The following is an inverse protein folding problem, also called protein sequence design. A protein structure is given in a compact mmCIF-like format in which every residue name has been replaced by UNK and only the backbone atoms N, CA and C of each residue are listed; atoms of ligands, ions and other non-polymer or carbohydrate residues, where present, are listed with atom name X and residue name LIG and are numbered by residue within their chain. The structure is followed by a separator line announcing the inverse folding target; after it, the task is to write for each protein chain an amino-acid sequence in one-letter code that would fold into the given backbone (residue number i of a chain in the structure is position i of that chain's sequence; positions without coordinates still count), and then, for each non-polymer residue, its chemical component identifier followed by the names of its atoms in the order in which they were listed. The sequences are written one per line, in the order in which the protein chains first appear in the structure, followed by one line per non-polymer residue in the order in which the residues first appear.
data_IF_980009471510
#
_entry.id   IF_980009471510
#
_cell.length_a   1.000
_cell.length_b   1.000
_cell.length_c   1.000
_cell.angle_alpha   90.00
_cell.angle_beta   90.00
_cell.angle_gamma   90.00
#
_symmetry.space_group_name_H-M   'P 1'
#
loop_
_entity.id
_entity.type
_entity.pdbx_description
1 polymer ?
#
# COMPACT_ATOMS: atom_id res chain seq x y z
N UNK A 1 -17.50 -23.47 18.82
CA UNK A 1 -17.40 -22.77 18.09
C UNK A 1 -16.62 -22.60 18.06
N UNK A 2 -15.61 -23.84 17.10
CA UNK A 2 -14.06 -24.11 17.23
C UNK A 2 -13.35 -25.19 16.75
N UNK A 3 -13.67 -25.87 15.32
CA UNK A 3 -12.86 -26.37 14.96
C UNK A 3 -13.40 -26.61 13.32
N UNK A 4 -14.60 -26.87 13.00
CA UNK A 4 -14.94 -26.57 11.94
C UNK A 4 -14.75 -25.44 10.97
N UNK A 5 -15.44 -24.33 11.96
CA UNK A 5 -14.98 -22.68 11.30
C UNK A 5 -13.37 -22.91 10.80
N UNK A 6 -12.25 -23.16 11.47
CA UNK A 6 -11.18 -23.08 11.30
C UNK A 6 -11.06 -23.94 10.01
N UNK A 7 -11.29 -24.93 9.31
CA UNK A 7 -11.31 -25.83 8.32
C UNK A 7 -11.95 -25.03 7.26
N UNK A 8 -13.37 -24.29 7.70
CA UNK A 8 -13.87 -24.11 6.37
C UNK A 8 -12.97 -22.42 6.02
N UNK A 9 -12.83 -22.06 7.03
CA UNK A 9 -11.53 -20.75 6.99
C UNK A 9 -10.28 -21.29 6.26
N UNK A 10 -9.82 -22.05 6.22
CA UNK A 10 -8.97 -22.82 5.69
C UNK A 10 -8.81 -23.40 4.26
N UNK A 11 -9.81 -23.87 4.33
CA UNK A 11 -10.48 -24.50 2.80
C UNK A 11 -10.94 -22.89 1.70
N UNK A 12 -11.47 -22.06 2.47
CA UNK A 12 -11.34 -20.69 1.61
C UNK A 12 -10.27 -19.45 1.35
N UNK A 13 -9.59 -19.93 2.38
CA UNK A 13 -7.66 -19.41 2.05
C UNK A 13 -7.11 -20.11 1.02
N UNK A 14 -7.39 -21.62 0.59
CA UNK A 14 -6.76 -22.13 -0.39
C UNK A 14 -7.40 -21.21 -1.56
N UNK A 15 -8.87 -21.53 -1.52
CA UNK A 15 -9.35 -21.12 -3.15
C UNK A 15 -8.86 -19.54 -3.07
N UNK A 16 -8.70 -18.96 -2.12
CA UNK A 16 -8.28 -17.45 -2.31
C UNK A 16 -6.89 -17.34 -2.88
N UNK A 17 -5.80 -18.33 -2.50
CA UNK A 17 -4.64 -18.66 -2.63
C UNK A 17 -4.64 -18.99 -3.97
N UNK A 18 -5.62 -19.77 -4.43
CA UNK A 18 -5.33 -20.28 -6.08
C UNK A 18 -5.67 -19.25 -6.61
N UNK A 19 -6.82 -18.66 -6.14
CA UNK A 19 -7.35 -17.36 -7.43
C UNK A 19 -6.22 -16.16 -7.75
N UNK A 20 -5.77 -15.92 -6.97
CA UNK A 20 -5.48 -14.87 -6.63
C UNK A 20 -3.94 -15.24 -6.94
N UNK A 21 -3.14 -16.15 -6.90
CA UNK A 21 -1.87 -16.26 -7.08
C UNK A 21 -1.25 -16.85 -8.62
N UNK A 22 -1.97 -16.54 -9.55
CA UNK A 22 -2.05 -16.01 -11.01
C UNK A 22 -1.64 -14.88 -11.12
N UNK A 23 -2.89 -13.69 -10.50
CA UNK A 23 -2.71 -12.55 -10.65
C UNK A 23 -1.29 -12.14 -9.63
N UNK A 24 -0.50 -12.16 -8.96
CA UNK A 24 0.21 -12.13 -7.94
C UNK A 24 1.54 -12.50 -9.20
N UNK A 25 1.73 -13.68 -9.69
CA UNK A 25 2.80 -14.10 -10.09
C UNK A 25 3.06 -13.43 -12.01
N UNK A 26 1.87 -13.13 -12.36
CA UNK A 26 1.67 -12.48 -13.38
C UNK A 26 2.33 -11.20 -12.99
N UNK A 27 1.71 -10.28 -11.99
CA UNK A 27 2.40 -9.01 -11.69
C UNK A 27 3.40 -8.63 -11.04
N UNK A 28 4.39 -9.97 -10.11
CA UNK A 28 5.90 -9.95 -10.19
C UNK A 28 6.40 -9.72 -11.46
N UNK A 29 6.49 -10.99 -11.89
CA UNK A 29 6.94 -10.90 -13.91
C UNK A 29 6.72 -9.25 -14.25
N UNK A 30 5.67 -8.67 -14.49
CA UNK A 30 5.48 -7.66 -14.82
C UNK A 30 6.36 -6.39 -14.44
N UNK A 31 6.17 -6.22 -13.12
CA UNK A 31 6.96 -5.23 -11.96
C UNK A 31 8.10 -5.47 -12.34
N UNK A 32 8.79 -6.52 -11.85
CA UNK A 32 10.37 -6.76 -12.27
C UNK A 32 11.02 -6.47 -13.62
N UNK A 33 9.84 -6.81 -14.72
CA UNK A 33 10.71 -6.74 -15.87
C UNK A 33 10.18 -4.97 -15.99
N UNK A 34 9.46 -4.33 -15.68
CA UNK A 34 9.07 -2.98 -15.65
C UNK A 34 10.25 -2.18 -15.04
N UNK A 35 10.89 -2.96 -14.14
CA UNK A 35 12.39 -1.90 -13.29
C UNK A 35 13.05 -2.38 -13.99
N UNK A 36 13.35 -3.58 -14.90
CA UNK A 36 15.14 -3.43 -15.69
C UNK A 36 14.66 -2.71 -16.58
N UNK A 37 13.33 -2.46 -16.91
CA UNK A 37 13.27 -1.76 -18.52
C UNK A 37 13.20 -0.38 -18.03
N UNK A 38 12.90 0.54 -17.06
CA UNK A 38 12.63 2.05 -16.49
C UNK A 38 14.17 2.25 -16.01
N UNK A 39 15.27 3.32 -16.07
CA UNK A 39 16.47 3.54 -15.89
C UNK A 39 16.26 4.23 -14.39
N UNK A 40 14.59 4.56 -13.58
CA UNK A 40 14.57 5.47 -12.69
C UNK A 40 14.80 4.28 -11.20
N UNK A 41 15.15 3.04 -11.26
CA UNK A 41 15.52 2.01 -10.24
C UNK A 41 16.04 2.77 -9.10
N UNK A 42 16.24 4.08 -9.22
CA UNK A 42 16.99 4.74 -7.93
C UNK A 42 15.94 4.89 -6.71
N UNK A 43 14.81 4.83 -7.35
CA UNK A 43 13.48 5.09 -6.37
C UNK A 43 13.32 3.91 -6.15
N UNK A 44 13.88 2.90 -6.07
CA UNK A 44 13.03 1.27 -5.28
C UNK A 44 14.32 1.08 -4.18
N UNK A 45 13.32 1.20 -3.38
CA UNK A 45 13.97 0.76 -1.85
C UNK A 45 13.73 -0.51 -1.08
N UNK A 46 14.57 -1.23 -0.90
CA UNK A 46 14.26 -2.68 -0.11
C UNK A 46 13.63 -2.20 1.40
N UNK A 47 12.42 -2.59 1.58
CA UNK A 47 12.10 -1.98 3.03
C UNK A 47 11.75 -0.02 2.73
N UNK A 48 11.46 0.48 3.53
CA UNK A 48 12.00 1.81 3.78
C UNK A 48 13.21 2.48 3.97
N UNK A 49 13.27 3.73 3.62
CA UNK A 49 14.49 4.36 3.92
C UNK A 49 14.93 4.99 5.15
N UNK A 50 16.34 4.24 5.64
CA UNK A 50 16.87 4.05 7.01
C UNK A 50 16.26 5.90 7.88
N UNK A 51 15.36 5.29 9.16
CA UNK A 51 15.10 6.10 9.57
C UNK A 51 13.90 7.13 9.56
N UNK A 52 13.30 6.34 8.29
CA UNK A 52 12.10 7.36 7.72
C UNK A 52 11.03 7.68 8.75
N UNK A 53 10.26 6.94 9.54
CA UNK A 53 9.32 6.64 10.49
C UNK A 53 10.31 6.86 12.08
N UNK A 54 11.46 7.36 12.57
CA UNK A 54 11.82 7.45 13.73
C UNK A 54 11.86 8.47 14.30
N UNK A 55 11.51 8.12 16.03
CA UNK A 55 11.30 9.63 16.68
C UNK A 55 10.13 9.92 16.67
N UNK A 56 9.26 9.63 16.21
CA UNK A 56 7.44 10.16 15.99
C UNK A 56 6.60 9.00 16.01
N UNK A 57 5.73 8.58 16.82
CA UNK A 57 4.51 7.97 16.40
C UNK A 57 4.07 7.64 14.88
N UNK A 58 3.81 6.60 14.95
CA UNK A 58 2.93 6.09 13.46
C UNK A 58 1.52 6.19 13.51
N UNK A 59 0.69 6.77 12.76
CA UNK A 59 -0.36 6.89 12.45
C UNK A 59 -0.95 6.31 11.04
N UNK A 60 -1.78 5.22 11.43
CA UNK A 60 -2.28 4.28 9.88
C UNK A 60 -3.31 4.82 9.78
N UNK A 61 -3.98 5.29 8.77
CA UNK A 61 -5.51 5.76 8.19
C UNK A 61 -5.84 4.40 7.59
N UNK A 62 -6.79 3.56 7.97
CA UNK A 62 -7.68 3.11 6.81
C UNK A 62 -8.83 3.71 5.95
N UNK A 63 -10.00 2.96 5.27
CA UNK A 63 -11.21 3.39 4.87
C UNK A 63 -11.99 3.25 6.35
N UNK A 64 -12.17 3.55 7.44
CA UNK A 64 -12.77 3.38 8.35
C UNK A 64 -13.93 4.04 8.26
N UNK A 65 -15.05 4.26 8.78
CA UNK A 65 -15.97 5.17 8.76
C UNK A 65 -15.81 6.34 10.00
N UNK A 66 -14.58 5.70 11.27
CA UNK A 66 -14.31 6.42 12.00
C UNK A 66 -13.10 7.88 11.24
N UNK A 67 -12.85 7.87 10.46
CA UNK A 67 -11.54 8.45 9.98
C UNK A 67 -12.43 9.71 9.51
N UNK A 68 -13.47 9.52 9.16
CA UNK A 68 -14.36 11.21 9.06
C UNK A 68 -14.43 11.94 10.51
N UNK A 69 -14.24 11.09 11.52
CA UNK A 69 -14.51 11.81 13.03
C UNK A 69 -13.05 12.01 13.42
N UNK A 70 -12.35 11.22 12.95
CA UNK A 70 -10.75 11.63 13.29
C UNK A 70 -10.01 12.84 12.13
N UNK A 71 -10.82 13.17 11.41
CA UNK A 71 -9.98 14.35 9.84
C UNK A 71 -9.33 15.28 11.14
N UNK A 72 -10.44 15.98 11.52
CA UNK A 72 -10.40 17.28 11.88
C UNK A 72 -8.95 16.88 13.21
N UNK A 73 -8.73 15.52 14.17
CA UNK A 73 -7.76 15.91 14.90
C UNK A 73 -6.56 15.48 14.26
N UNK A 74 -6.56 14.58 13.14
CA UNK A 74 -5.12 14.02 12.16
C UNK A 74 -4.80 16.16 11.82
N UNK A 75 -5.57 16.27 11.25
CA UNK A 75 -5.06 17.92 10.62
C UNK A 75 -4.89 18.90 11.46
N UNK A 76 -5.15 18.40 13.09
CA UNK A 76 -4.78 19.65 13.87
C UNK A 76 -3.59 19.26 14.94
N UNK A 77 -2.97 17.60 14.45
CA UNK A 77 -2.05 17.56 15.39
C UNK A 77 -0.79 16.91 14.13
N UNK A 78 -1.06 17.33 12.55
CA UNK A 78 -0.35 16.86 11.83
C UNK A 78 1.25 16.49 11.54
N UNK A 79 1.72 17.32 12.45
CA UNK A 79 3.40 17.53 12.95
C UNK A 79 4.04 16.71 13.83
N UNK A 80 3.09 15.85 14.49
CA UNK A 80 2.99 15.38 16.00
C UNK A 80 3.45 13.72 16.08
N UNK A 81 3.50 13.13 14.25
CA UNK A 81 3.01 11.87 13.52
C UNK A 81 3.05 11.75 12.56
N UNK A 82 4.10 10.51 12.41
CA UNK A 82 3.90 10.17 10.86
C UNK A 82 2.67 9.63 10.32
N UNK A 83 2.24 9.85 9.15
CA UNK A 83 0.86 9.73 8.53
C UNK A 83 1.37 8.48 7.49
N UNK A 84 0.62 7.47 7.78
CA UNK A 84 0.62 6.11 6.69
C UNK A 84 -0.51 5.69 6.38
N UNK A 85 -1.00 6.03 4.93
CA UNK A 85 -2.30 5.79 4.60
C UNK A 85 -2.30 4.57 3.80
N UNK A 86 -3.41 3.58 3.30
CA UNK A 86 -4.05 2.87 2.89
C UNK A 86 -4.49 3.88 1.96
N UNK A 87 -4.35 3.00 0.63
CA UNK A 87 -4.69 3.06 -0.96
C UNK A 87 -6.50 3.56 -0.79
N UNK A 88 -7.09 2.99 0.48
CA UNK A 88 -8.38 3.14 0.38
C UNK A 88 -8.64 4.09 0.83
N UNK A 89 -7.75 4.81 2.27
CA UNK A 89 -8.09 5.69 2.62
C UNK A 89 -8.17 7.50 1.83
N UNK A 90 -6.67 7.22 1.04
CA UNK A 90 -6.23 8.24 0.46
C UNK A 90 -7.04 9.14 -0.51
N UNK A 91 -8.13 8.93 -1.10
CA UNK A 91 -8.75 9.18 -1.35
C UNK A 91 -9.58 10.64 -0.53
N UNK A 92 -9.99 10.18 0.63
CA UNK A 92 -10.48 11.23 1.60
C UNK A 92 -9.06 11.77 2.40
N UNK A 93 -8.48 11.82 2.74
CA UNK A 93 -7.30 12.04 3.26
C UNK A 93 -6.79 13.33 2.70
N UNK A 94 -6.70 13.04 1.29
CA UNK A 94 -5.88 14.30 0.38
C UNK A 94 -7.26 15.01 0.04
N UNK A 95 -8.63 14.67 -0.20
CA UNK A 95 -9.74 15.60 -0.18
C UNK A 95 -9.83 16.83 0.57
N UNK A 96 -9.64 16.01 2.35
CA UNK A 96 -9.06 17.55 3.01
C UNK A 96 -7.72 17.98 3.47
N UNK A 97 -6.74 18.17 2.46
CA UNK A 97 -5.73 18.63 2.54
C UNK A 97 -4.22 17.92 2.97
N UNK A 98 -4.90 16.82 3.38
CA UNK A 98 -4.09 16.18 4.19
C UNK A 98 -2.90 15.22 3.25
N UNK A 99 -2.07 15.26 3.40
CA UNK A 99 -0.54 15.21 2.36
C UNK A 99 -0.02 13.55 3.94
N UNK A 100 -0.31 12.49 3.28
CA UNK A 100 0.33 10.95 4.23
C UNK A 100 1.76 11.34 3.75
N UNK A 101 2.56 10.81 4.96
CA UNK A 101 4.23 10.75 4.75
C UNK A 101 4.53 9.55 3.69
N UNK A 102 3.84 8.39 3.53
CA UNK A 102 3.84 7.31 2.83
C UNK A 102 2.26 6.75 2.53
N UNK A 103 2.24 5.78 1.16
CA UNK A 103 1.00 5.27 1.14
C UNK A 103 1.06 3.67 1.17
N UNK A 104 0.44 2.68 1.89
CA UNK A 104 0.54 1.42 1.91
C UNK A 104 -0.46 0.89 1.12
N UNK A 105 0.07 -0.26 0.22
CA UNK A 105 -0.56 -0.63 -0.97
C UNK A 105 -0.34 -2.00 -1.29
N UNK A 106 -1.42 -3.09 -1.01
CA UNK A 106 -0.74 -4.68 -0.91
C UNK A 106 -1.72 -5.22 -2.07
N UNK A 107 -3.17 -4.73 -2.00
CA UNK A 107 -3.79 -4.85 -3.11
C UNK A 107 -3.00 -5.49 -4.74
N UNK A 108 -3.37 -6.54 -4.98
CA UNK A 108 -2.89 -6.88 -6.24
C UNK A 108 -3.79 -6.48 -7.71
N UNK A 109 -5.53 -6.43 -7.41
CA UNK A 109 -6.02 -6.15 -8.24
C UNK A 109 -6.25 -4.87 -8.98
N UNK A 110 -6.74 -4.90 -10.05
CA UNK A 110 -6.91 -3.77 -10.46
C UNK A 110 -7.71 -2.40 -10.27
N UNK A 111 -8.44 -2.97 -9.36
CA UNK A 111 -9.16 -1.81 -8.30
C UNK A 111 -8.65 -1.15 -7.96
N UNK A 112 -7.03 -0.99 -7.49
CA UNK A 112 -6.56 -0.22 -6.93
C UNK A 112 -5.85 0.87 -7.47
N UNK A 113 -6.28 0.71 -8.66
CA UNK A 113 -5.82 2.25 -9.89
C UNK A 113 -7.02 3.15 -9.55
N UNK A 114 -8.46 2.89 -8.68
CA UNK A 114 -9.37 3.62 -8.71
C UNK A 114 -8.93 4.67 -7.44
N UNK A 115 -7.77 4.54 -6.19
CA UNK A 115 -7.29 4.75 -5.70
C UNK A 115 -6.24 5.80 -5.38
N UNK A 116 -5.72 5.66 -6.47
CA UNK A 116 -4.15 6.45 -7.35
C UNK A 116 -4.31 7.60 -8.51
N UNK A 117 -5.73 7.77 -9.00
CA UNK A 117 -6.50 8.93 -9.30
C UNK A 117 -5.60 9.67 -9.77
N UNK A 118 -3.77 10.15 -10.14
CA UNK A 118 -3.53 11.21 -9.86
C UNK A 118 -3.57 12.54 -9.12
N UNK A 119 -4.01 11.94 -7.69
CA UNK A 119 -4.38 12.68 -6.15
C UNK A 119 -2.65 12.69 -5.71
N UNK A 120 -2.11 11.60 -6.03
CA UNK A 120 -0.78 11.92 -4.67
C UNK A 120 0.45 12.41 -5.39
N UNK A 121 0.95 13.03 -4.79
CA UNK A 121 2.41 13.66 -5.02
C UNK A 121 3.42 12.87 -5.30
N UNK A 122 4.26 13.36 -6.24
CA UNK A 122 4.88 12.16 -6.50
C UNK A 122 6.35 12.01 -6.20
N UNK A 123 6.38 12.89 -4.40
CA UNK A 123 7.40 12.25 -3.56
C UNK A 123 7.45 12.05 -2.92
N UNK A 124 5.43 11.31 -2.58
CA UNK A 124 5.08 10.71 -1.24
C UNK A 124 5.36 8.90 -2.05
N UNK A 125 6.32 8.10 -1.17
CA UNK A 125 6.55 7.01 -1.35
C UNK A 125 5.61 6.17 -0.96
N UNK A 126 5.42 4.97 -2.21
CA UNK A 126 4.32 3.93 -2.22
C UNK A 126 5.09 2.66 -1.32
N UNK A 127 4.57 2.19 -0.26
CA UNK A 127 4.71 0.75 0.38
C UNK A 127 4.35 -0.33 -0.44
N UNK A 128 4.68 -1.21 -1.37
CA UNK A 128 4.34 -2.31 -1.75
C UNK A 128 4.71 -3.06 -1.83
N UNK A 129 4.45 -4.22 -2.43
CA UNK A 129 5.33 -5.48 -2.95
C UNK A 129 5.64 -5.91 -4.81
N UNK A 130 5.92 -7.07 -4.92
CA UNK A 130 6.26 -7.01 -6.48
C UNK A 130 4.87 -7.79 -7.14
N UNK A 131 4.28 -8.34 -6.05
CA UNK A 131 2.71 -8.71 -6.41
C UNK A 131 1.83 -7.76 -6.68
N UNK A 132 1.89 -6.69 -6.14
CA UNK A 132 1.26 -5.79 -5.76
C UNK A 132 0.58 -5.26 -7.48
N UNK A 133 -0.14 -4.38 -7.46
CA UNK A 133 -1.18 -3.50 -8.49
C UNK A 133 -0.12 -2.84 -9.66
N UNK A 134 0.21 -3.21 -10.62
CA UNK A 134 1.01 -2.89 -11.67
C UNK A 134 0.77 -1.77 -11.86
N UNK A 135 -0.12 -0.73 -12.05
CA UNK A 135 -0.21 0.26 -12.14
C UNK A 135 0.73 1.05 -11.36
N UNK A 136 1.00 0.66 -9.47
CA UNK A 136 1.96 1.40 -9.01
C UNK A 136 2.98 1.74 -9.26
N UNK A 137 3.25 0.15 -9.73
CA UNK A 137 5.04 0.26 -10.48
C UNK A 137 4.85 1.53 -12.06
N UNK A 138 3.86 1.83 -12.22
CA UNK A 138 4.08 2.71 -13.77
C UNK A 138 3.92 4.27 -13.00
N UNK A 139 3.46 4.57 -11.97
CA UNK A 139 3.32 6.11 -11.30
C UNK A 139 5.33 6.66 -10.89
N UNK A 140 5.21 7.71 -10.94
CA UNK A 140 6.70 8.28 -10.65
C UNK A 140 7.12 7.97 -9.20
N UNK A 141 6.20 7.72 -8.21
CA UNK A 141 6.49 7.46 -6.98
C UNK A 141 7.33 6.62 -6.81
N UNK A 142 7.96 7.00 -5.48
CA UNK A 142 8.89 5.76 -5.01
C UNK A 142 8.64 4.77 -4.73
N UNK A 143 8.97 3.78 -4.67
CA UNK A 143 8.51 2.16 -4.22
C UNK A 143 9.61 1.92 -3.17
N UNK A 144 8.67 1.35 -1.98
CA UNK A 144 9.20 0.77 -0.77
C UNK A 144 8.90 -0.54 -0.60
N UNK A 145 9.81 -1.19 -0.99
CA UNK A 145 9.40 -3.07 -1.81
C UNK A 145 9.67 -3.71 -0.21
N UNK A 146 8.67 -4.31 -0.06
CA UNK A 146 8.65 -4.97 1.05
C UNK A 146 8.64 -6.45 0.45
N UNK A 147 9.86 -7.42 0.89
CA UNK A 147 9.57 -8.87 0.60
C UNK A 147 9.15 -9.70 1.72
N UNK A 148 7.49 -10.14 1.26
CA UNK A 148 7.25 -11.26 2.41
C UNK A 148 8.14 -12.21 1.86
N UNK A 149 8.95 -12.53 2.38
CA UNK A 149 9.56 -14.03 2.70
C UNK A 149 8.72 -15.44 2.86
N UNK A 150 7.98 -15.68 1.51
CA UNK A 150 7.08 -16.72 1.37
C UNK A 150 6.54 -17.00 0.43
N UNK A 151 7.47 -17.84 -0.26
CA UNK A 151 6.97 -18.57 -0.92
C UNK A 151 6.62 -19.89 -0.75
#
# INVERSE_FOLDING_TARGET
MSFLDSLKQNSQNKIAKEYFQKIWIRNCVRNLTSLFQNSNTSLIFSGAKNNFFQNQTLVFTGASPTLEKETDWISKNRNQFHLLASDTSLGWILNFGIVPDAVLSIDSSRGTLFHFRNILPKEIPILTWFGGCTYLFDLPNPKWIYFPLIL
#
